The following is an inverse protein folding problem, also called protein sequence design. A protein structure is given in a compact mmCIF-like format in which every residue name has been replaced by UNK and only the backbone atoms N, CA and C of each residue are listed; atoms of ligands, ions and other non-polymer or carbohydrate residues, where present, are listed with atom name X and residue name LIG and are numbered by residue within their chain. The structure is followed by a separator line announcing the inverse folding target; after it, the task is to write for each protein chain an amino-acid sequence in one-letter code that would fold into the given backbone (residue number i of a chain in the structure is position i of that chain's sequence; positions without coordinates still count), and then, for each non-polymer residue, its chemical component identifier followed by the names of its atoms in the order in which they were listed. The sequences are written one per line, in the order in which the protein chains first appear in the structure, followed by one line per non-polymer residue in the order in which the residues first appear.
data_IF_446056384298
#
_entry.id   IF_446056384298
#
_cell.length_a   1.000
_cell.length_b   1.000
_cell.length_c   1.000
_cell.angle_alpha   90.00
_cell.angle_beta   90.00
_cell.angle_gamma   90.00
#
_symmetry.space_group_name_H-M   'P 1'
#
loop_
_entity.id
_entity.type
_entity.pdbx_description
1 polymer ?
#
# COMPACT_ATOMS: atom_id res chain seq x y z
N UNK A 1 14.27 35.51 63.23
CA UNK A 1 15.30 35.99 63.53
C UNK A 1 16.45 35.28 63.45
N UNK A 2 17.61 35.05 62.31
CA UNK A 2 18.54 35.97 62.77
C UNK A 2 19.58 35.11 62.99
N UNK A 3 20.60 34.31 62.01
CA UNK A 3 21.75 35.20 61.67
C UNK A 3 22.62 33.78 60.69
N UNK A 4 23.26 34.45 59.93
CA UNK A 4 24.33 35.29 59.25
C UNK A 4 24.80 34.51 58.39
N UNK A 5 25.79 35.04 57.06
CA UNK A 5 26.51 35.54 56.06
C UNK A 5 28.08 34.88 56.58
N UNK A 6 28.71 33.85 55.08
CA UNK A 6 29.62 34.30 54.78
C UNK A 6 30.29 33.17 53.92
N UNK A 7 30.92 33.41 52.47
CA UNK A 7 31.86 32.63 52.00
C UNK A 7 31.89 32.87 50.28
N UNK A 8 33.00 34.01 49.66
CA UNK A 8 32.63 34.56 48.34
C UNK A 8 33.92 33.83 48.09
N UNK A 9 34.42 32.95 46.93
CA UNK A 9 35.55 33.11 46.08
C UNK A 9 35.11 33.09 44.58
N UNK A 10 35.35 34.06 43.77
CA UNK A 10 36.38 34.72 42.73
C UNK A 10 37.20 33.91 41.72
N UNK A 11 37.16 33.50 40.45
CA UNK A 11 36.93 34.02 39.46
C UNK A 11 37.98 33.94 38.01
N UNK A 12 37.23 33.69 36.73
CA UNK A 12 38.24 34.02 36.04
C UNK A 12 38.87 32.93 35.46
N UNK A 13 38.93 32.39 34.13
CA UNK A 13 39.54 31.38 32.75
C UNK A 13 38.71 31.61 31.63
N UNK A 14 38.89 32.69 31.06
CA UNK A 14 38.54 33.01 29.83
C UNK A 14 39.59 32.53 28.46
N UNK A 15 38.96 32.32 27.28
CA UNK A 15 38.39 33.03 26.30
C UNK A 15 36.81 32.90 26.01
N UNK A 16 36.15 34.27 25.97
CA UNK A 16 35.92 35.27 24.67
C UNK A 16 35.78 34.81 23.25
N UNK A 17 34.61 35.37 22.59
CA UNK A 17 33.69 35.05 21.64
C UNK A 17 34.35 35.10 19.97
N UNK A 18 33.79 35.70 19.14
CA UNK A 18 32.44 36.35 19.27
C UNK A 18 30.81 35.58 18.82
N UNK A 19 29.88 36.56 18.58
CA UNK A 19 28.78 36.08 17.98
C UNK A 19 28.83 37.09 17.02
N UNK A 20 28.53 36.51 15.53
CA UNK A 20 27.83 37.39 14.24
C UNK A 20 27.45 36.50 13.32
N UNK A 21 25.96 37.04 13.24
CA UNK A 21 25.31 37.19 12.49
C UNK A 21 24.48 35.82 11.36
N UNK A 22 23.66 35.58 11.21
CA UNK A 22 23.24 34.91 10.42
C UNK A 22 22.77 35.92 9.12
N UNK A 23 23.70 35.67 8.07
CA UNK A 23 23.74 36.22 6.88
C UNK A 23 24.57 35.08 5.77
N UNK A 24 23.42 34.86 5.26
CA UNK A 24 23.44 34.00 3.30
C UNK A 24 24.76 33.35 3.16
N UNK A 25 24.70 31.98 3.45
CA UNK A 25 24.90 30.85 2.46
C UNK A 25 24.16 30.19 2.04
N UNK A 26 23.81 30.96 0.39
CA UNK A 26 23.28 30.03 -0.69
C UNK A 26 24.17 28.73 -1.12
N UNK A 27 24.56 27.81 -0.58
CA UNK A 27 25.03 26.43 -1.01
C UNK A 27 23.82 25.82 -2.26
N UNK A 28 24.06 26.46 -3.07
CA UNK A 28 24.51 25.61 -4.46
C UNK A 28 23.44 24.44 -4.18
N UNK A 29 22.35 24.33 -5.25
CA UNK A 29 21.43 23.43 -6.03
C UNK A 29 23.13 22.51 -6.64
N UNK A 30 23.01 21.48 -6.28
CA UNK A 30 23.66 20.16 -7.39
C UNK A 30 22.74 18.53 -6.78
N UNK A 31 22.44 17.95 -7.74
CA UNK A 31 22.02 16.57 -7.36
C UNK A 31 21.02 15.97 -6.98
N UNK A 32 19.75 16.86 -6.88
CA UNK A 32 18.46 15.77 -6.92
C UNK A 32 17.40 16.34 -8.63
N UNK A 33 18.15 16.03 -9.10
CA UNK A 33 17.07 15.99 -10.45
C UNK A 33 17.28 15.24 -11.57
N UNK A 34 18.21 14.27 -11.52
CA UNK A 34 19.12 13.56 -12.36
C UNK A 34 17.90 12.16 -12.78
N UNK A 35 16.72 11.89 -12.53
CA UNK A 35 15.90 10.90 -12.73
C UNK A 35 14.77 11.32 -13.20
N UNK A 36 14.29 12.55 -13.99
CA UNK A 36 13.12 12.80 -14.53
C UNK A 36 13.69 13.51 -16.16
N UNK A 37 14.42 13.26 -16.78
CA UNK A 37 13.82 13.21 -17.83
C UNK A 37 13.55 12.52 -18.24
N UNK A 38 12.37 12.66 -19.30
CA UNK A 38 11.96 11.76 -19.91
C UNK A 38 12.70 11.36 -21.48
N UNK A 39 13.66 11.25 -21.67
CA UNK A 39 14.60 11.44 -23.07
C UNK A 39 15.56 10.09 -22.12
N UNK A 40 15.74 10.50 -21.14
CA UNK A 40 17.13 9.54 -20.76
C UNK A 40 16.23 8.34 -20.28
N UNK A 41 14.77 7.90 -19.98
CA UNK A 41 14.02 7.34 -19.32
C UNK A 41 13.40 6.00 -20.62
N UNK A 42 13.37 6.65 -21.29
CA UNK A 42 12.72 6.55 -23.22
C UNK A 42 14.28 5.65 -23.82
N UNK A 43 15.64 5.67 -23.54
CA UNK A 43 16.67 5.45 -24.13
C UNK A 43 16.81 3.61 -23.19
N UNK A 44 16.58 4.00 -21.79
CA UNK A 44 17.09 2.95 -20.72
C UNK A 44 15.56 1.57 -21.70
N UNK A 45 14.62 2.32 -21.62
CA UNK A 45 13.51 1.46 -21.85
C UNK A 45 13.84 0.69 -23.39
N UNK A 46 14.33 1.75 -23.84
CA UNK A 46 14.46 1.08 -25.92
C UNK A 46 16.19 -0.31 -25.54
N UNK A 47 16.72 0.30 -24.71
CA UNK A 47 17.99 -0.56 -24.58
C UNK A 47 17.59 -2.18 -23.85
N UNK A 48 16.50 -2.28 -22.89
CA UNK A 48 15.56 -3.35 -22.30
C UNK A 48 14.77 -3.98 -23.41
N UNK A 49 14.21 -3.29 -24.33
CA UNK A 49 13.37 -4.01 -25.22
C UNK A 49 14.45 -4.55 -26.64
N UNK A 50 15.22 -4.43 -27.15
CA UNK A 50 16.21 -4.80 -28.11
C UNK A 50 17.50 -5.86 -27.19
N UNK A 51 17.04 -5.81 -25.88
CA UNK A 51 17.62 -7.67 -25.40
C UNK A 51 17.11 -8.65 -25.73
N UNK A 52 17.03 -9.62 -26.39
CA UNK A 52 16.56 -11.05 -26.11
C UNK A 52 16.12 -11.36 -25.06
N UNK A 53 14.93 -12.23 -24.80
CA UNK A 53 13.97 -12.58 -23.83
C UNK A 53 15.29 -13.45 -22.97
N UNK A 54 16.14 -14.26 -22.62
CA UNK A 54 16.74 -14.77 -22.20
C UNK A 54 18.32 -14.05 -21.64
N UNK A 55 18.13 -13.01 -22.52
CA UNK A 55 19.64 -11.85 -21.89
C UNK A 55 18.80 -10.44 -20.83
N UNK A 56 17.57 -10.38 -20.78
CA UNK A 56 16.81 -9.70 -19.73
C UNK A 56 16.77 -10.00 -18.10
N UNK A 57 17.39 -9.28 -17.62
CA UNK A 57 17.65 -9.21 -16.34
C UNK A 57 16.44 -8.39 -15.54
N UNK A 58 16.58 -9.20 -14.31
CA UNK A 58 15.04 -8.48 -13.09
C UNK A 58 15.22 -6.96 -13.40
N UNK A 59 16.15 -6.01 -13.09
CA UNK A 59 16.34 -5.01 -13.47
C UNK A 59 16.02 -4.19 -14.35
N UNK A 60 16.05 -5.20 -15.96
CA UNK A 60 15.66 -4.63 -17.03
C UNK A 60 14.06 -4.41 -17.28
N UNK A 61 13.53 -5.88 -16.62
CA UNK A 61 11.85 -6.17 -16.03
C UNK A 61 11.34 -5.12 -15.75
N UNK A 62 11.88 -4.84 -14.67
CA UNK A 62 11.40 -3.92 -13.63
C UNK A 62 11.20 -1.83 -14.83
N UNK A 63 12.02 -1.58 -15.46
CA UNK A 63 11.82 -0.69 -16.18
C UNK A 63 10.90 -0.69 -17.55
N UNK A 64 10.88 -2.23 -18.22
CA UNK A 64 10.17 -2.71 -18.68
C UNK A 64 8.64 -2.05 -18.32
N UNK A 65 8.49 -3.03 -17.11
CA UNK A 65 6.90 -3.22 -16.24
C UNK A 65 6.97 -1.45 -16.35
N UNK A 66 7.13 -0.37 -16.11
CA UNK A 66 7.01 0.78 -15.47
C UNK A 66 6.63 1.05 -16.92
N UNK A 67 6.81 1.68 -17.96
CA UNK A 67 6.52 1.95 -19.40
C UNK A 67 5.32 1.14 -19.49
N UNK A 68 5.48 0.12 -19.18
CA UNK A 68 4.17 -1.24 -20.26
C UNK A 68 2.68 -0.74 -18.93
N UNK A 69 3.12 0.02 -17.68
CA UNK A 69 2.15 -0.60 -16.94
C UNK A 69 1.21 0.70 -17.77
N UNK A 70 1.38 2.00 -18.44
CA UNK A 70 0.99 3.25 -18.85
C UNK A 70 -0.11 2.57 -20.30
N UNK A 71 0.45 1.72 -21.14
CA UNK A 71 -0.63 1.36 -21.93
C UNK A 71 -1.87 0.48 -21.95
N UNK A 72 -2.68 0.86 -22.62
CA UNK A 72 -4.14 0.11 -22.46
C UNK A 72 -3.95 -1.67 -22.47
N UNK A 73 -3.41 -1.64 -23.82
CA UNK A 73 -3.42 -3.09 -23.72
C UNK A 73 -2.69 -3.94 -22.77
N UNK A 74 -2.37 -3.48 -21.71
CA UNK A 74 -1.76 -4.08 -20.19
C UNK A 74 -2.76 -3.87 -19.28
N UNK A 75 -3.77 -2.92 -19.41
CA UNK A 75 -4.66 -2.55 -18.38
C UNK A 75 -5.27 -3.56 -17.38
N UNK A 76 -5.78 -4.61 -17.95
CA UNK A 76 -6.44 -5.60 -17.43
C UNK A 76 -5.49 -6.49 -16.92
N UNK A 77 -5.02 -6.38 -17.23
CA UNK A 77 -3.86 -7.58 -16.90
C UNK A 77 -2.85 -7.58 -15.56
N UNK A 78 -2.86 -8.73 -14.26
CA UNK A 78 -2.52 -8.67 -13.26
C UNK A 78 -0.59 -8.05 -12.91
N UNK A 79 0.09 -7.75 -12.11
CA UNK A 79 1.33 -7.40 -12.74
C UNK A 79 2.48 -8.80 -12.63
N UNK A 80 1.91 -10.00 -11.75
CA UNK A 80 2.14 -10.88 -12.52
C UNK A 80 2.58 -11.49 -13.84
N UNK A 81 0.98 -11.04 -14.07
CA UNK A 81 1.25 -11.79 -15.90
C UNK A 81 1.91 -10.37 -16.78
N UNK A 82 2.08 -9.01 -16.12
CA UNK A 82 2.42 -8.19 -16.98
C UNK A 82 4.09 -8.79 -17.06
N UNK A 83 4.57 -8.86 -15.60
CA UNK A 83 6.50 -9.18 -15.33
C UNK A 83 6.77 -10.64 -15.98
N UNK A 84 5.70 -11.56 -16.46
CA UNK A 84 5.74 -12.65 -17.76
C UNK A 84 5.67 -12.33 -18.76
N UNK A 85 4.92 -11.24 -19.44
CA UNK A 85 4.58 -11.16 -20.76
C UNK A 85 6.12 -10.42 -21.08
N UNK A 86 6.78 -9.36 -19.98
CA UNK A 86 8.04 -8.42 -20.51
C UNK A 86 9.28 -9.28 -20.46
N UNK A 87 8.98 -10.13 -20.01
CA UNK A 87 10.24 -11.39 -19.80
C UNK A 87 10.42 -12.05 -21.17
N UNK A 88 9.33 -12.15 -21.81
CA UNK A 88 8.95 -13.13 -23.05
C UNK A 88 8.74 -12.25 -24.70
N UNK A 89 8.74 -10.57 -24.30
CA UNK A 89 8.16 -9.92 -25.87
C UNK A 89 9.72 -9.48 -26.23
N UNK A 90 9.40 -9.58 -27.56
CA UNK A 90 10.57 -9.06 -28.73
C UNK A 90 9.60 -7.68 -28.85
N UNK A 91 11.14 -6.71 -29.29
CA UNK A 91 11.19 -5.80 -30.20
C UNK A 91 11.09 -5.85 -31.29
N UNK A 92 10.09 -5.15 -32.17
CA UNK A 92 10.14 -5.36 -33.62
C UNK A 92 10.40 -3.35 -34.13
N UNK A 93 10.87 -3.09 -35.54
CA UNK A 93 10.48 -1.76 -35.43
C UNK A 93 9.98 -1.95 -37.55
N UNK A 94 9.55 -1.15 -37.91
CA UNK A 94 8.96 -1.11 -38.98
C UNK A 94 9.37 0.80 -39.60
N UNK A 95 10.40 0.82 -40.15
CA UNK A 95 10.70 1.88 -40.90
C UNK A 95 10.54 2.67 -41.35
N UNK A 96 9.40 2.16 -42.81
CA UNK A 96 8.32 2.59 -43.78
C UNK A 96 6.82 2.69 -43.65
N UNK A 97 6.32 4.21 -43.78
CA UNK A 97 5.17 4.25 -43.86
C UNK A 97 4.34 3.45 -44.51
N UNK A 98 3.36 2.72 -44.69
CA UNK A 98 2.73 1.68 -45.86
C UNK A 98 3.09 0.40 -45.85
N UNK A 99 4.11 -0.28 -44.72
CA UNK A 99 4.31 -1.35 -45.00
C UNK A 99 3.16 -2.66 -44.66
N UNK A 100 2.89 -3.47 -44.58
CA UNK A 100 1.69 -4.12 -44.46
C UNK A 100 2.68 -5.68 -43.38
N UNK A 101 2.42 -5.02 -42.49
CA UNK A 101 2.81 -6.08 -41.12
C UNK A 101 1.76 -7.42 -41.28
N UNK A 102 0.79 -7.72 -41.22
CA UNK A 102 -0.05 -9.07 -41.62
C UNK A 102 -1.06 -8.41 -42.82
N UNK A 103 -1.14 -10.00 -43.57
CA UNK A 103 -1.76 -9.61 -44.93
C UNK A 103 -3.12 -10.34 -44.23
N UNK A 104 -4.38 -10.14 -45.05
CA UNK A 104 -5.62 -10.73 -44.73
C UNK A 104 -5.54 -12.49 -44.94
N UNK A 105 -5.87 -13.12 -43.89
CA UNK A 105 -5.74 -14.72 -44.34
C UNK A 105 -4.52 -15.49 -44.04
N UNK A 106 -3.37 -14.13 -43.58
CA UNK A 106 -2.60 -14.87 -43.04
C UNK A 106 -2.67 -15.71 -41.47
N UNK A 107 -2.12 -16.83 -41.26
CA UNK A 107 -2.28 -17.28 -40.16
C UNK A 107 -1.35 -16.37 -38.98
N UNK A 108 -2.16 -16.19 -37.75
CA UNK A 108 -1.44 -15.79 -36.67
C UNK A 108 -0.43 -16.09 -35.59
N UNK A 109 0.50 -16.24 -35.35
CA UNK A 109 1.12 -16.59 -34.69
C UNK A 109 2.05 -15.62 -33.33
N UNK A 110 1.27 -14.30 -33.20
CA UNK A 110 2.02 -13.27 -31.91
C UNK A 110 0.68 -12.53 -31.66
N UNK A 111 0.91 -12.02 -30.68
CA UNK A 111 0.13 -10.77 -29.93
C UNK A 111 1.32 -9.49 -30.07
N UNK A 112 0.74 -8.11 -31.00
CA UNK A 112 1.10 -7.28 -31.10
C UNK A 112 0.57 -6.07 -29.82
N UNK A 113 1.61 -5.39 -29.50
CA UNK A 113 1.32 -3.82 -28.82
C UNK A 113 2.31 -2.63 -29.42
N UNK A 114 1.24 -1.98 -29.77
CA UNK A 114 1.84 -0.81 -30.63
C UNK A 114 2.06 0.51 -29.31
N UNK A 115 3.79 0.77 -29.10
CA UNK A 115 4.78 1.53 -28.84
C UNK A 115 4.83 2.75 -28.93
N UNK A 116 4.92 2.94 -30.54
CA UNK A 116 5.20 3.90 -31.03
C UNK A 116 4.47 3.75 -32.70
N UNK A 117 3.84 5.04 -33.04
CA UNK A 117 3.61 5.37 -34.27
C UNK A 117 1.93 4.80 -34.25
N UNK A 118 1.55 4.66 -35.81
CA UNK A 118 -0.23 4.31 -36.05
C UNK A 118 -0.14 2.97 -37.23
N UNK A 119 -1.15 1.99 -36.88
CA UNK A 119 -1.00 1.41 -38.40
C UNK A 119 -2.99 1.42 -38.45
N UNK A 120 -3.29 0.64 -39.54
CA UNK A 120 -4.38 0.90 -39.99
C UNK A 120 -5.13 -0.71 -40.18
N UNK A 121 -5.93 -1.01 -39.91
CA UNK A 121 -6.85 -2.28 -40.36
C UNK A 121 -7.81 -2.29 -41.43
N UNK A 122 -7.41 -2.60 -42.47
CA UNK A 122 -8.56 -2.82 -43.66
C UNK A 122 -9.36 -3.56 -43.52
N UNK A 123 -10.57 -3.99 -43.70
CA UNK A 123 -11.56 -5.22 -43.40
C UNK A 123 -12.06 -5.12 -44.58
N UNK A 124 -12.54 -6.98 -45.38
CA UNK A 124 -12.94 -7.01 -46.19
C UNK A 124 -14.47 -6.02 -47.06
N UNK A 125 -14.78 -5.86 -46.04
CA UNK A 125 -16.33 -5.36 -45.67
C UNK A 125 -16.16 -4.14 -46.29
N UNK A 126 -14.89 -3.32 -46.09
CA UNK A 126 -14.59 -1.78 -46.79
C UNK A 126 -14.42 -1.01 -45.87
N UNK A 127 -14.69 -1.65 -44.33
CA UNK A 127 -14.39 -0.72 -42.86
C UNK A 127 -12.66 -0.53 -42.86
N UNK A 128 -12.42 0.51 -42.23
CA UNK A 128 -11.27 0.12 -41.65
C UNK A 128 -11.26 1.09 -40.34
N UNK A 129 -10.26 0.05 -39.46
CA UNK A 129 -9.88 0.72 -37.93
C UNK A 129 -8.24 1.41 -37.91
N UNK A 130 -8.06 2.57 -37.15
CA UNK A 130 -6.92 3.16 -36.81
C UNK A 130 -6.58 2.92 -35.36
N UNK A 131 -5.67 1.97 -35.11
CA UNK A 131 -4.84 2.05 -33.64
C UNK A 131 -3.50 2.85 -33.47
N UNK A 132 -3.78 3.30 -32.49
CA UNK A 132 -2.48 4.19 -32.08
C UNK A 132 -1.34 3.47 -31.09
N UNK A 133 -0.59 4.37 -30.44
CA UNK A 133 0.04 3.65 -29.44
C UNK A 133 -0.52 3.29 -28.19
N UNK A 134 -0.04 2.33 -27.53
CA UNK A 134 -0.83 1.54 -26.28
C UNK A 134 -2.02 0.82 -27.05
N UNK A 135 -2.37 1.11 -28.12
CA UNK A 135 -3.44 -0.38 -28.90
C UNK A 135 -2.56 -1.69 -29.13
N UNK A 136 -3.53 -2.80 -28.93
CA UNK A 136 -3.00 -4.28 -29.36
C UNK A 136 -3.45 -5.10 -30.39
N UNK A 137 -3.35 -5.50 -31.47
CA UNK A 137 -4.03 -6.42 -32.28
C UNK A 137 -3.18 -7.86 -32.14
N UNK A 138 -4.04 -8.67 -33.32
CA UNK A 138 -3.26 -10.11 -33.74
C UNK A 138 -4.25 -11.28 -32.86
N UNK A 139 -3.17 -12.29 -32.35
CA UNK A 139 -3.95 -13.00 -31.77
C UNK A 139 -4.70 -13.15 -30.27
N UNK A 140 -5.57 -13.60 -30.46
CA UNK A 140 -6.61 -13.95 -28.85
C UNK A 140 -5.64 -15.24 -28.23
N UNK A 141 -6.11 -15.30 -27.21
CA UNK A 141 -4.97 -16.41 -26.03
C UNK A 141 -5.91 -17.64 -26.09
N UNK A 142 -5.44 -17.89 -27.26
CA UNK A 142 -5.77 -19.41 -27.44
C UNK A 142 -4.70 -20.59 -28.50
N UNK A 143 -4.20 -21.74 -28.25
CA UNK A 143 -4.00 -22.36 -29.12
C UNK A 143 -4.08 -22.86 -30.68
N UNK A 144 -5.74 -22.66 -30.58
CA UNK A 144 -6.58 -22.56 -32.26
C UNK A 144 -5.41 -21.58 -33.18
N UNK A 145 -5.77 -22.13 -34.28
CA UNK A 145 -5.17 -21.59 -35.39
C UNK A 145 -5.57 -20.29 -35.56
N UNK A 146 -5.67 -18.95 -35.83
CA UNK A 146 -6.37 -17.12 -35.87
C UNK A 146 -5.43 -17.35 -37.13
N UNK A 147 -6.50 -16.29 -38.01
CA UNK A 147 -6.35 -16.29 -39.45
C UNK A 147 -6.74 -14.56 -38.96
N UNK A 148 -5.91 -13.47 -39.56
CA UNK A 148 -5.92 -12.46 -40.09
C UNK A 148 -7.44 -12.03 -40.98
N UNK A 149 -8.12 -11.27 -40.21
CA UNK A 149 -9.16 -10.65 -40.82
C UNK A 149 -9.08 -9.50 -41.75
N UNK A 150 -8.72 -8.95 -42.75
CA UNK A 150 -8.42 -7.68 -43.18
C UNK A 150 -6.78 -7.57 -43.44
N UNK A 151 -5.67 -6.52 -43.67
CA UNK A 151 -5.00 -6.34 -43.86
C UNK A 151 -4.33 -5.32 -43.17
N UNK A 152 -3.32 -5.42 -42.22
CA UNK A 152 -2.75 -4.51 -40.95
C UNK A 152 -1.81 -4.29 -41.64
N UNK A 153 -2.08 -2.09 -42.13
CA UNK A 153 -0.49 -1.47 -42.52
C UNK A 153 -0.29 0.05 -41.72
N UNK A 154 1.18 -0.43 -41.75
CA UNK A 154 1.48 1.30 -41.27
C UNK A 154 1.11 2.64 -41.68
N UNK A 155 0.85 3.27 -40.94
CA UNK A 155 0.29 4.86 -41.55
C UNK A 155 1.50 5.46 -41.23
N UNK A 156 2.66 5.54 -40.42
CA UNK A 156 3.87 6.61 -40.33
C UNK A 156 5.11 5.93 -40.57
N UNK A 157 5.94 6.13 -40.66
CA UNK A 157 7.56 5.87 -40.84
C UNK A 157 7.76 5.28 -39.34
N UNK A 158 8.24 4.76 -38.93
CA UNK A 158 9.51 4.02 -37.39
C UNK A 158 8.19 3.77 -36.37
N UNK A 159 7.39 2.80 -37.21
CA UNK A 159 6.79 2.28 -35.77
C UNK A 159 7.40 1.32 -35.38
N UNK A 160 7.07 1.30 -34.12
CA UNK A 160 7.49 0.38 -33.04
C UNK A 160 6.54 -0.32 -32.27
N UNK A 161 6.70 -2.18 -31.95
CA UNK A 161 6.29 -3.10 -31.82
C UNK A 161 6.64 -3.56 -30.86
N UNK A 162 5.74 -4.44 -29.74
CA UNK A 162 6.40 -5.53 -28.97
C UNK A 162 5.57 -6.47 -29.15
N UNK A 163 6.18 -8.23 -29.87
CA UNK A 163 5.51 -9.36 -29.80
C UNK A 163 5.76 -10.55 -29.71
N UNK A 164 4.32 -10.50 -28.38
CA UNK A 164 4.70 -12.35 -28.10
C UNK A 164 3.94 -13.17 -28.80
N UNK A 165 4.63 -14.46 -28.85
CA UNK A 165 4.24 -15.67 -29.46
C UNK A 165 2.56 -16.15 -28.73
N UNK A 166 2.71 -16.60 -29.20
CA UNK A 166 1.21 -17.83 -29.10
C UNK A 166 0.65 -18.42 -28.13
N UNK A 167 2.35 -19.60 -27.88
CA UNK A 167 2.72 -20.45 -27.06
C UNK A 167 2.76 -19.82 -25.77
N UNK A 168 3.83 -18.23 -25.93
CA UNK A 168 3.71 -17.81 -24.73
C UNK A 168 3.00 -16.97 -24.27
N UNK A 169 1.93 -16.49 -24.81
CA UNK A 169 1.10 -15.65 -24.54
C UNK A 169 0.04 -15.99 -24.08
N UNK A 170 -0.32 -17.66 -24.54
CA UNK A 170 -1.23 -18.70 -23.74
C UNK A 170 -0.96 -18.82 -22.95
N UNK A 171 0.38 -19.67 -22.50
CA UNK A 171 0.42 -20.15 -21.63
C UNK A 171 0.65 -19.08 -19.98
N UNK A 172 0.94 -18.07 -20.53
CA UNK A 172 1.10 -16.70 -19.30
C UNK A 172 -0.42 -16.53 -19.00
N UNK A 173 -1.27 -16.54 -19.47
CA UNK A 173 -2.50 -16.02 -19.31
C UNK A 173 -3.40 -17.39 -18.62
N UNK A 174 -3.29 -18.54 -18.90
CA UNK A 174 -3.83 -19.57 -18.56
C UNK A 174 -3.30 -20.29 -17.41
N UNK A 175 -1.72 -19.75 -17.45
CA UNK A 175 -1.34 -19.72 -16.02
C UNK A 175 -1.79 -19.40 -14.85
N UNK A 176 -2.30 -18.01 -15.00
CA UNK A 176 -2.61 -17.36 -13.64
C UNK A 176 -3.94 -17.53 -13.92
N UNK A 177 -5.16 -18.11 -14.89
CA UNK A 177 -6.24 -18.33 -14.66
C UNK A 177 -6.20 -19.75 -13.75
N UNK A 178 -5.71 -20.47 -13.82
CA UNK A 178 -5.24 -21.95 -13.23
C UNK A 178 -4.59 -21.93 -11.60
N UNK A 179 -4.16 -20.87 -11.73
CA UNK A 179 -3.70 -20.14 -10.40
C UNK A 179 -4.58 -19.39 -9.39
N UNK A 180 -5.67 -18.71 -10.10
CA UNK A 180 -6.86 -17.94 -9.66
C UNK A 180 -7.89 -19.28 -8.88
N UNK A 181 -7.84 -19.01 -7.70
CA UNK A 181 -8.70 -19.11 -6.68
C UNK A 181 -9.95 -18.29 -6.54
N UNK A 182 -10.85 -18.43 -6.70
CA UNK A 182 -12.24 -17.77 -6.37
C UNK A 182 -13.04 -18.29 -5.02
N UNK A 183 -13.07 -17.74 -3.96
CA UNK A 183 -14.23 -18.34 -3.01
C UNK A 183 -15.48 -17.23 -3.70
N UNK A 184 -16.92 -18.21 -3.24
CA UNK A 184 -18.00 -18.15 -3.44
C UNK A 184 -18.70 -18.39 -2.20
N UNK A 185 -19.43 -17.24 -2.16
CA UNK A 185 -20.27 -17.48 -0.61
C UNK A 185 -22.12 -17.27 -1.12
N UNK A 186 -22.96 -17.48 -1.09
CA UNK A 186 -24.48 -17.56 -1.41
C UNK A 186 -24.43 -17.55 -2.97
N UNK A 187 -23.76 -17.74 -3.70
CA UNK A 187 -23.43 -17.74 -5.35
C UNK A 187 -22.58 -16.66 -6.11
N UNK A 188 -22.59 -15.86 -4.76
CA UNK A 188 -21.32 -14.55 -5.25
C UNK A 188 -19.86 -14.70 -4.82
N UNK A 189 -18.91 -14.30 -6.01
CA UNK A 189 -17.42 -14.42 -6.05
C UNK A 189 -17.40 -13.29 -4.99
N UNK A 190 -16.86 -13.90 -3.36
CA UNK A 190 -16.29 -12.55 -2.31
C UNK A 190 -15.45 -12.34 -2.15
N UNK A 191 -14.41 -13.20 -2.97
CA UNK A 191 -12.66 -13.30 -2.59
C UNK A 191 -11.59 -13.99 -4.15
N UNK A 192 -11.15 -13.31 -4.61
CA UNK A 192 -10.30 -13.95 -5.49
C UNK A 192 -8.75 -14.10 -5.25
N UNK A 193 -8.06 -14.81 -5.13
CA UNK A 193 -7.16 -15.18 -4.53
C UNK A 193 -5.99 -16.02 -5.41
N UNK A 194 -5.15 -15.95 -5.77
CA UNK A 194 -4.03 -15.51 -6.96
C UNK A 194 -2.52 -16.89 -6.34
N UNK A 195 -2.51 -17.73 -7.03
CA UNK A 195 -0.99 -19.06 -6.35
C UNK A 195 -0.08 -18.37 -7.04
N UNK A 196 0.96 -17.53 -6.32
CA UNK A 196 2.11 -17.74 -6.64
C UNK A 196 3.46 -18.50 -6.03
N UNK A 197 4.25 -18.66 -6.90
CA UNK A 197 5.66 -19.21 -6.52
C UNK A 197 6.88 -18.14 -6.38
N UNK A 198 7.00 -18.05 -5.79
CA UNK A 198 8.56 -16.92 -5.34
C UNK A 198 9.54 -17.00 -5.61
N UNK A 199 9.90 -18.61 -5.77
CA UNK A 199 11.25 -18.97 -5.85
C UNK A 199 11.27 -20.39 -6.89
N UNK A 200 12.38 -20.40 -7.69
CA UNK A 200 12.69 -21.14 -8.68
C UNK A 200 12.90 -22.85 -7.73
N UNK A 201 12.81 -22.93 -6.34
CA UNK A 201 13.09 -24.32 -5.47
C UNK A 201 11.56 -24.52 -5.34
N UNK A 202 10.50 -23.59 -5.22
CA UNK A 202 9.20 -23.89 -5.79
C UNK A 202 8.88 -24.01 -3.45
N UNK A 203 9.84 -23.33 -2.77
CA UNK A 203 9.77 -24.06 -1.64
C UNK A 203 8.55 -22.59 -0.93
N UNK A 204 8.49 -21.38 -1.92
CA UNK A 204 7.97 -19.87 -1.39
C UNK A 204 6.63 -19.94 -2.32
N UNK A 205 5.81 -20.56 -2.23
CA UNK A 205 4.38 -20.85 -3.24
C UNK A 205 3.54 -20.82 -1.69
N UNK A 206 2.64 -20.11 -2.29
CA UNK A 206 1.47 -19.35 -2.01
C UNK A 206 0.24 -18.47 -2.53
N UNK A 207 -0.57 -18.53 -1.85
CA UNK A 207 -2.07 -17.69 -2.17
C UNK A 207 -1.96 -16.21 -1.69
N UNK A 208 -2.36 -14.87 -2.66
CA UNK A 208 -1.84 -13.59 -2.38
C UNK A 208 -3.41 -13.03 -2.92
N UNK A 209 -3.96 -12.10 -1.91
CA UNK A 209 -5.18 -11.45 -2.27
C UNK A 209 -5.06 -11.20 -3.20
N UNK A 210 -6.31 -10.76 -4.43
CA UNK A 210 -6.33 -9.84 -5.32
C UNK A 210 -7.11 -9.55 -5.38
N UNK A 211 -8.38 -9.60 -5.28
CA UNK A 211 -9.45 -8.70 -4.66
C UNK A 211 -10.58 -9.40 -3.95
N UNK A 212 -11.16 -8.79 -3.06
CA UNK A 212 -12.47 -9.02 -2.07
C UNK A 212 -13.05 -8.06 -1.85
N UNK A 213 -14.09 -8.40 -1.53
CA UNK A 213 -15.37 -7.69 -0.76
C UNK A 213 -14.96 -6.95 0.37
N UNK A 214 -15.25 -5.96 0.92
CA UNK A 214 -14.52 -5.39 1.60
C UNK A 214 -15.20 -6.44 3.33
N UNK A 215 -16.08 -7.00 3.44
CA UNK A 215 -16.47 -7.32 4.45
C UNK A 215 -15.49 -8.87 4.39
N UNK A 216 -15.44 -9.35 3.25
CA UNK A 216 -14.30 -10.78 3.34
C UNK A 216 -13.05 -10.60 3.04
N UNK A 217 -12.19 -8.99 3.29
CA UNK A 217 -11.25 -8.54 3.60
C UNK A 217 -11.11 -8.45 5.24
N UNK A 218 -12.19 -8.04 5.96
CA UNK A 218 -12.15 -8.21 7.40
C UNK A 218 -11.97 -9.40 7.77
N UNK A 219 -12.84 -10.57 7.45
CA UNK A 219 -12.56 -11.76 7.88
C UNK A 219 -11.08 -12.47 7.52
N UNK A 220 -10.42 -12.13 6.41
CA UNK A 220 -9.50 -12.35 6.69
C UNK A 220 -7.97 -12.28 7.32
N UNK A 221 -8.13 -11.09 8.27
CA UNK A 221 -7.51 -10.49 9.15
C UNK A 221 -6.80 -12.29 10.30
N UNK A 222 -8.08 -12.52 10.61
CA UNK A 222 -8.31 -13.63 11.48
C UNK A 222 -7.99 -15.21 11.30
N UNK A 223 -7.69 -15.04 9.75
CA UNK A 223 -7.22 -16.73 8.90
C UNK A 223 -5.80 -16.56 8.91
N UNK A 224 -5.09 -17.96 8.45
CA UNK A 224 -4.13 -18.10 8.39
C UNK A 224 -3.60 -17.52 7.09
N UNK A 225 -2.94 -16.70 7.08
CA UNK A 225 -2.40 -16.07 5.80
C UNK A 225 -0.61 -16.72 5.44
N UNK A 226 -1.04 -17.10 3.91
CA UNK A 226 0.14 -17.25 3.44
C UNK A 226 1.87 -16.95 3.39
N UNK A 227 3.00 -17.97 3.51
CA UNK A 227 3.98 -17.12 3.31
C UNK A 227 4.79 -16.48 2.44
N UNK A 228 4.07 -16.39 1.67
CA UNK A 228 4.20 -15.25 0.39
C UNK A 228 3.53 -14.50 0.73
N UNK A 229 2.52 -13.79 1.41
CA UNK A 229 1.99 -12.76 2.15
C UNK A 229 1.52 -12.93 3.54
N UNK A 230 2.84 -12.07 3.96
CA UNK A 230 2.90 -11.83 5.60
C UNK A 230 2.47 -10.82 5.77
N UNK A 231 2.62 -9.59 4.99
CA UNK A 231 2.11 -8.25 5.57
C UNK A 231 0.62 -8.05 5.33
N UNK A 232 0.18 -8.67 4.81
CA UNK A 232 -1.37 -8.88 4.71
C UNK A 232 -2.37 -7.91 5.70
N UNK A 233 -1.94 -8.05 7.04
CA UNK A 233 -2.54 -7.50 8.25
C UNK A 233 -1.70 -6.04 8.18
N UNK A 234 -0.51 -5.75 7.73
CA UNK A 234 -0.14 -3.99 7.80
C UNK A 234 -0.91 -3.59 6.54
N UNK A 235 -0.87 -3.97 5.15
CA UNK A 235 -1.16 -3.88 4.32
C UNK A 235 -2.73 -3.83 4.14
N UNK A 236 -3.51 -3.67 4.77
CA UNK A 236 -4.96 -4.01 5.27
C UNK A 236 -5.41 -2.80 6.07
N UNK A 237 -4.23 -2.94 7.01
CA UNK A 237 -4.66 -1.63 8.06
C UNK A 237 -3.53 -0.31 7.49
N UNK A 238 -3.09 -0.33 6.91
CA UNK A 238 -2.52 1.08 5.50
C UNK A 238 -3.77 1.62 5.32
N UNK A 239 -4.32 0.54 4.33
CA UNK A 239 -5.56 0.81 3.24
C UNK A 239 -7.02 1.01 3.31
N UNK A 240 -7.57 0.12 4.65
CA UNK A 240 -8.80 0.33 4.39
C UNK A 240 -9.64 1.32 4.99
N UNK A 241 -8.93 2.24 4.72
CA UNK A 241 -9.68 3.92 4.66
C UNK A 241 -10.37 3.86 3.36
N UNK A 242 -9.55 3.93 2.21
CA UNK A 242 -10.13 3.62 0.90
C UNK A 242 -11.34 3.13 0.32
N UNK A 243 -11.64 1.93 1.33
CA UNK A 243 -12.79 1.21 1.14
C UNK A 243 -13.77 0.47 1.82
N UNK A 244 -13.65 1.04 3.38
CA UNK A 244 -14.19 1.52 4.37
C UNK A 244 -14.59 2.79 4.56
N UNK A 245 -15.96 2.72 5.33
CA UNK A 245 -16.53 4.23 5.55
C UNK A 245 -16.08 4.82 7.06
N UNK A 246 -16.33 3.70 8.36
CA UNK A 246 -15.36 3.85 9.12
C UNK A 246 -14.58 2.93 9.42
N UNK A 247 -12.90 3.11 10.59
CA UNK A 247 -12.69 1.77 10.99
C UNK A 247 -13.51 1.67 12.69
N UNK A 248 -14.66 2.08 12.78
CA UNK A 248 -15.30 1.05 13.67
C UNK A 248 -16.02 -0.26 13.22
N UNK A 249 -16.02 -0.53 11.70
CA UNK A 249 -16.42 -1.58 11.15
C UNK A 249 -15.15 -2.47 11.51
N UNK A 250 -13.99 -2.81 11.53
CA UNK A 250 -12.89 -3.38 11.95
C UNK A 250 -13.17 -4.04 13.19
N UNK A 251 -13.01 -2.49 13.95
CA UNK A 251 -13.04 -3.00 15.37
C UNK A 251 -14.03 -3.31 16.23
N UNK A 252 -15.33 -3.56 15.55
CA UNK A 252 -16.28 -3.98 15.95
C UNK A 252 -16.44 -5.34 15.80
N UNK A 253 -15.61 -5.77 14.14
CA UNK A 253 -15.27 -7.66 14.48
C UNK A 253 -14.45 -7.99 15.34
N UNK A 254 -13.49 -7.38 15.45
CA UNK A 254 -12.74 -7.63 16.41
C UNK A 254 -12.81 -7.68 17.70
N UNK A 255 -13.59 -6.98 18.23
CA UNK A 255 -14.61 -7.43 19.33
C UNK A 255 -14.92 -8.37 19.78
N UNK A 256 -15.99 -8.19 18.38
CA UNK A 256 -16.92 -10.01 18.61
C UNK A 256 -15.91 -10.94 18.84
N UNK A 257 -15.05 -11.11 17.48
CA UNK A 257 -13.97 -12.12 17.53
C UNK A 257 -13.48 -12.44 19.02
N UNK A 258 -13.00 -11.32 19.84
CA UNK A 258 -12.23 -11.35 21.13
C UNK A 258 -13.14 -12.56 22.25
N UNK A 259 -14.29 -12.44 22.04
CA UNK A 259 -15.31 -13.78 22.28
C UNK A 259 -14.83 -14.92 22.60
N UNK A 260 -14.85 -15.19 21.47
CA UNK A 260 -13.88 -16.68 20.43
C UNK A 260 -12.92 -17.21 21.47
N UNK A 261 -12.30 -17.97 22.34
CA UNK A 261 -11.09 -17.99 22.72
C UNK A 261 -10.15 -18.76 21.83
N UNK A 262 -10.48 -19.18 21.03
CA UNK A 262 -9.31 -19.50 19.90
C UNK A 262 -9.13 -18.09 18.80
N UNK A 263 -9.63 -17.19 18.62
CA UNK A 263 -9.36 -15.97 17.90
C UNK A 263 -8.61 -15.17 18.98
N UNK A 264 -8.44 -15.20 20.04
CA UNK A 264 -7.89 -14.08 20.98
C UNK A 264 -6.42 -13.79 20.68
N UNK A 265 -5.72 -14.35 20.46
CA UNK A 265 -4.24 -14.31 20.06
C UNK A 265 -3.89 -13.19 18.78
N UNK A 266 -4.93 -13.86 18.02
CA UNK A 266 -5.03 -13.22 16.45
C UNK A 266 -5.33 -12.21 16.48
N UNK A 267 -6.48 -11.75 17.01
CA UNK A 267 -7.11 -10.43 17.42
C UNK A 267 -6.10 -9.37 17.89
N UNK A 268 -5.39 -9.99 19.22
CA UNK A 268 -4.55 -8.97 20.04
C UNK A 268 -3.53 -8.67 19.29
N UNK A 269 -2.53 -9.54 18.59
CA UNK A 269 -2.12 -9.32 17.49
C UNK A 269 -2.12 -8.29 16.28
N UNK A 270 -4.00 -8.30 15.68
CA UNK A 270 -4.07 -7.50 14.71
C UNK A 270 -4.69 -6.03 15.84
N UNK A 271 -4.84 -6.15 17.08
CA UNK A 271 -4.92 -4.46 17.28
C UNK A 271 -3.77 -4.44 17.81
N UNK A 272 -3.29 -4.77 18.22
CA UNK A 272 -1.23 -3.98 18.80
C UNK A 272 -0.78 -3.95 17.10
N UNK A 273 -0.65 -3.82 16.66
CA UNK A 273 -0.63 -3.97 15.21
C UNK A 273 -1.07 -2.39 14.56
N UNK A 274 -1.95 -2.22 14.77
CA UNK A 274 -3.16 -1.44 14.48
C UNK A 274 -2.79 0.09 15.74
N UNK A 275 -2.81 0.02 16.82
CA UNK A 275 -1.84 0.46 17.90
C UNK A 275 -0.81 1.29 17.57
N UNK A 276 0.05 0.26 17.56
CA UNK A 276 1.46 0.85 16.92
C UNK A 276 1.59 1.25 15.94
N UNK A 277 0.93 1.31 14.46
CA UNK A 277 1.84 1.50 13.30
C UNK A 277 0.22 2.71 12.95
N UNK A 278 -0.77 2.73 13.27
CA UNK A 278 -1.75 3.81 13.31
C UNK A 278 -2.48 4.53 14.10
N UNK A 279 -1.45 4.88 14.72
CA UNK A 279 -2.41 5.66 16.47
C UNK A 279 -3.30 6.63 15.79
N UNK A 280 -2.80 7.43 15.10
CA UNK A 280 -3.61 8.23 14.36
C UNK A 280 -5.22 7.85 14.34
N UNK A 281 -5.53 6.77 13.69
CA UNK A 281 -6.79 6.52 13.56
C UNK A 281 -7.93 6.15 14.83
N UNK A 282 -7.27 6.59 16.05
CA UNK A 282 -7.88 6.77 17.74
C UNK A 282 -7.69 7.67 17.87
N UNK A 283 -6.69 8.44 18.16
CA UNK A 283 -6.29 9.96 18.68
C UNK A 283 -7.69 10.58 18.45
N UNK A 284 -8.30 10.97 17.53
CA UNK A 284 -8.69 11.53 17.07
C UNK A 284 -10.61 11.38 17.08
N UNK A 285 -10.86 9.95 17.35
CA UNK A 285 -12.22 9.42 16.92
C UNK A 285 -12.53 9.01 18.60
N UNK A 286 -13.70 9.03 18.83
CA UNK A 286 -14.02 8.79 20.33
C UNK A 286 -14.79 7.81 20.21
N UNK A 287 -15.50 7.08 18.73
CA UNK A 287 -16.06 5.56 18.92
C UNK A 287 -14.24 4.72 19.01
N UNK A 288 -13.11 5.17 18.47
CA UNK A 288 -12.16 4.07 17.86
C UNK A 288 -11.50 4.45 19.59
N UNK A 289 -11.57 5.34 20.37
CA UNK A 289 -10.86 5.25 21.76
C UNK A 289 -11.66 4.34 22.58
N UNK A 290 -13.10 4.49 22.77
CA UNK A 290 -13.86 3.56 23.32
C UNK A 290 -13.68 2.03 22.76
N UNK A 291 -13.63 1.79 21.37
CA UNK A 291 -12.93 0.08 21.01
C UNK A 291 -11.77 0.08 21.99
N UNK A 292 -10.71 0.75 22.08
CA UNK A 292 -9.78 0.50 22.77
C UNK A 292 -9.92 0.19 24.47
N UNK A 293 -10.77 1.15 24.87
CA UNK A 293 -10.86 0.70 26.12
C UNK A 293 -12.11 -0.34 26.84
N UNK A 294 -12.56 -0.45 25.67
CA UNK A 294 -13.48 -1.73 25.60
C UNK A 294 -12.06 -3.07 25.57
N UNK A 295 -11.75 -2.95 24.76
CA UNK A 295 -10.44 -4.18 24.36
C UNK A 295 -9.41 -4.20 25.31
N UNK A 296 -9.26 -3.05 26.19
CA UNK A 296 -8.68 -2.83 27.14
C UNK A 296 -8.93 -3.86 28.61
N UNK A 297 -9.66 -3.52 28.66
CA UNK A 297 -11.09 -4.01 29.79
C UNK A 297 -10.81 -5.71 29.09
N UNK A 298 -11.41 -6.65 28.45
CA UNK A 298 -10.99 -7.74 27.61
C UNK A 298 -10.31 -8.33 27.97
N UNK A 299 -8.88 -7.58 28.01
CA UNK A 299 -7.32 -8.01 27.98
C UNK A 299 -7.40 -7.75 29.71
N UNK A 300 -7.92 -7.77 30.44
CA UNK A 300 -7.70 -7.21 31.57
C UNK A 300 -8.72 -8.80 32.50
N UNK A 301 -9.97 -8.99 32.14
CA UNK A 301 -10.90 -9.35 32.49
C UNK A 301 -10.71 -11.01 32.06
N UNK A 302 -10.04 -11.39 30.36
CA UNK A 302 -9.33 -12.53 30.05
C UNK A 302 -7.95 -12.69 30.69
N UNK A 303 -7.24 -11.79 31.73
CA UNK A 303 -6.02 -12.05 32.59
C UNK A 303 -4.88 -12.05 31.17
N UNK A 304 -5.30 -11.55 29.91
CA UNK A 304 -4.10 -11.79 29.58
C UNK A 304 -2.79 -10.05 29.36
N UNK A 305 -2.04 -10.26 30.55
CA UNK A 305 -1.42 -9.43 31.32
C UNK A 305 -0.39 -9.14 30.56
N UNK A 306 0.38 -9.88 29.46
CA UNK A 306 1.34 -9.69 28.59
C UNK A 306 0.99 -9.04 27.22
N UNK A 307 -0.02 -8.93 26.80
CA UNK A 307 -0.42 -8.55 26.09
C UNK A 307 -1.10 -6.66 26.43
N UNK A 308 -1.90 -6.88 27.51
CA UNK A 308 -2.31 -5.43 28.12
C UNK A 308 -0.93 -4.68 28.22
N UNK A 309 -0.13 -5.55 28.80
CA UNK A 309 1.26 -4.30 29.37
C UNK A 309 1.96 -4.02 27.83
N UNK A 310 1.75 -5.16 26.64
CA UNK A 310 2.31 -4.10 25.12
C UNK A 310 1.72 -3.43 24.57
N UNK A 311 -0.36 -3.13 25.02
CA UNK A 311 -0.90 -2.12 24.54
C UNK A 311 -0.82 -1.14 25.26
N UNK A 312 -0.10 -1.01 26.47
CA UNK A 312 -0.17 0.47 27.48
C UNK A 312 1.21 0.94 26.67
N UNK A 313 2.11 -0.04 26.85
CA UNK A 313 3.41 0.53 26.07
C UNK A 313 3.29 1.13 24.93
N UNK A 314 2.38 0.38 23.75
CA UNK A 314 2.33 1.62 22.19
C UNK A 314 1.59 2.50 22.60
N UNK A 315 0.62 2.51 23.40
CA UNK A 315 -0.09 3.81 23.87
C UNK A 315 1.00 4.97 24.24
N UNK A 316 1.40 4.65 25.16
CA UNK A 316 2.70 5.54 26.14
C UNK A 316 3.45 5.84 25.05
N UNK A 317 4.11 5.40 23.92
CA UNK A 317 5.02 5.78 23.13
C UNK A 317 4.60 6.53 22.14
N UNK A 318 3.16 6.80 22.06
CA UNK A 318 2.38 7.75 21.20
C UNK A 318 1.87 8.77 21.64
N UNK A 319 2.23 9.12 22.86
CA UNK A 319 1.66 10.01 24.16
C UNK A 319 2.08 10.97 23.27
N UNK A 320 1.52 12.39 23.33
CA UNK A 320 1.90 13.55 23.31
C UNK A 320 1.39 14.42 24.31
N UNK A 321 2.40 16.07 24.33
CA UNK A 321 1.98 16.68 25.12
C UNK A 321 1.03 17.80 24.74
N UNK A 322 0.05 17.84 25.39
CA UNK A 322 -1.10 18.95 24.75
C UNK A 322 -1.70 19.87 26.11
N UNK A 323 -1.44 20.62 25.80
CA UNK A 323 -2.17 22.04 26.87
C UNK A 323 -3.39 22.09 26.55
N UNK A 324 -4.38 22.25 27.60
CA UNK A 324 -5.99 22.18 28.10
C UNK A 324 -6.73 22.78 28.92
N UNK A 325 -7.01 24.03 28.72
CA UNK A 325 -7.86 24.94 29.41
C UNK A 325 -8.78 24.55 30.10
N UNK A 326 -9.43 23.94 31.31
CA UNK A 326 -10.66 24.21 31.85
C UNK A 326 -11.06 25.27 32.69
N UNK A 327 -12.05 26.10 32.04
CA UNK A 327 -12.88 27.56 32.75
C UNK A 327 -14.21 27.11 34.01
N UNK A 328 -13.38 27.10 34.86
CA UNK A 328 -15.06 26.82 35.89
C UNK A 328 -15.74 28.03 35.79
N UNK A 329 -17.04 27.45 36.07
CA UNK A 329 -18.28 28.90 35.70
C UNK A 329 -17.94 29.51 37.42
N UNK A 330 -17.65 29.27 38.17
CA UNK A 330 -17.75 29.36 39.64
C UNK A 330 -16.45 28.14 40.44
N UNK A 331 -15.88 28.25 41.59
CA UNK A 331 -15.09 28.11 42.68
C UNK A 331 -15.65 26.18 42.85
N UNK A 332 -17.30 26.64 43.25
CA UNK A 332 -17.65 25.15 44.00
C UNK A 332 -18.35 24.13 42.46
N UNK A 333 -18.11 24.82 41.42
CA UNK A 333 -18.13 24.10 40.03
C UNK A 333 -17.65 22.72 40.40
N UNK A 334 -18.38 21.45 39.95
CA UNK A 334 -17.66 19.99 39.75
C UNK A 334 -16.48 20.09 38.67
N UNK A 335 -15.39 19.41 38.73
CA UNK A 335 -14.69 18.73 37.48
C UNK A 335 -14.91 18.24 36.16
N UNK A 336 -15.72 17.10 36.40
CA UNK A 336 -16.37 16.48 35.68
C UNK A 336 -15.35 15.07 35.35
N UNK A 337 -14.30 15.31 36.21
CA UNK A 337 -12.87 14.19 35.78
C UNK A 337 -12.28 13.57 37.35
N UNK A 338 -11.78 12.53 37.08
CA UNK A 338 -11.79 11.93 38.18
C UNK A 338 -10.26 12.17 37.58
N UNK A 339 -8.86 11.58 39.16
CA UNK A 339 -8.14 11.50 38.81
C UNK A 339 -7.12 10.18 39.64
N UNK A 340 -6.40 9.73 39.37
CA UNK A 340 -5.75 8.61 39.91
C UNK A 340 -4.05 8.67 39.84
N UNK A 341 -3.56 7.68 41.04
CA UNK A 341 -2.50 7.84 41.22
C UNK A 341 -1.81 8.86 42.31
N UNK A 342 -0.89 9.38 42.10
CA UNK A 342 0.05 10.46 42.99
C UNK A 342 1.11 10.16 44.04
N UNK A 343 2.05 11.34 44.01
CA UNK A 343 3.31 10.96 44.80
C UNK A 343 3.07 10.77 46.49
N UNK A 344 2.25 10.27 47.04
CA UNK A 344 1.60 9.43 47.98
C UNK A 344 1.37 7.47 47.30
N UNK A 345 1.36 7.61 46.11
CA UNK A 345 1.38 6.20 45.59
C UNK A 345 2.83 5.78 45.03
N UNK A 346 3.77 6.96 44.83
CA UNK A 346 4.93 7.04 44.07
C UNK A 346 4.78 6.62 42.37
N UNK A 347 3.37 7.09 42.24
CA UNK A 347 3.15 6.81 40.36
C UNK A 347 2.48 8.46 40.06
N UNK A 348 3.22 8.93 38.49
CA UNK A 348 2.41 9.60 38.16
C UNK A 348 0.67 9.80 38.20
N UNK A 349 0.25 11.34 38.46
CA UNK A 349 -1.26 11.88 38.22
C UNK A 349 -1.77 11.73 36.78
N UNK A 350 -2.84 10.68 36.93
CA UNK A 350 -3.43 10.27 35.26
C UNK A 350 -5.05 10.83 35.69
N UNK A 351 -5.55 10.87 34.51
CA UNK A 351 -7.16 11.05 34.41
C UNK A 351 -7.21 9.58 34.55
N UNK A 352 -8.57 9.58 35.63
CA UNK A 352 -9.38 8.23 35.61
C UNK A 352 -10.20 8.19 34.73
N UNK A 353 -11.41 8.65 34.68
CA UNK A 353 -12.72 9.17 34.44
C UNK A 353 -12.84 10.99 33.74
N UNK A 354 -13.66 10.71 32.32
CA UNK A 354 -14.53 12.07 32.28
C UNK A 354 -15.54 11.74 32.01
N UNK A 355 -16.60 12.91 32.91
CA UNK A 355 -18.25 12.68 31.83
C UNK A 355 -18.35 12.89 30.83
N UNK A 356 -18.95 11.90 29.94
CA UNK A 356 -19.42 12.20 28.87
C UNK A 356 -20.10 13.89 28.32
N UNK A 357 -19.88 14.32 27.21
CA UNK A 357 -21.12 15.79 27.25
C UNK A 357 -20.64 16.84 28.43
N UNK A 358 -19.25 16.84 29.06
CA UNK A 358 -19.09 18.06 29.91
C UNK A 358 -17.95 18.47 29.47
N UNK A 359 -18.38 20.03 30.43
CA UNK A 359 -17.12 21.07 30.16
C UNK A 359 -15.62 20.07 30.02
N UNK A 360 -15.22 19.01 30.68
CA UNK A 360 -14.26 18.64 30.60
C UNK A 360 -13.44 17.79 29.34
N UNK A 361 -14.49 17.05 29.15
CA UNK A 361 -15.14 16.69 27.74
C UNK A 361 -14.74 17.15 26.93
N UNK A 362 -15.20 19.00 26.65
CA UNK A 362 -15.17 19.65 25.77
C UNK A 362 -13.68 20.29 25.28
N UNK A 363 -13.31 20.08 26.59
CA UNK A 363 -12.01 20.73 26.97
C UNK A 363 -10.90 19.84 26.44
N UNK A 364 -11.07 18.41 25.98
CA UNK A 364 -10.00 17.89 25.10
C UNK A 364 -9.82 16.78 26.60
N UNK A 365 -10.26 17.03 27.60
CA UNK A 365 -9.72 16.26 28.33
C UNK A 365 -9.61 14.58 27.80
N UNK A 366 -8.62 13.65 28.54
CA UNK A 366 -9.62 11.74 28.08
C UNK A 366 -8.74 11.06 29.17
N UNK A 367 -9.13 9.96 29.12
CA UNK A 367 -9.32 9.39 30.57
C UNK A 367 -7.12 8.63 30.17
N UNK A 368 -6.42 8.72 30.97
CA UNK A 368 -4.98 8.40 30.44
C UNK A 368 -4.23 9.55 30.32
N UNK A 369 -4.88 10.99 30.12
CA UNK A 369 -3.77 11.92 30.21
C UNK A 369 -3.19 11.89 31.79
N UNK A 370 -1.61 12.04 31.82
CA UNK A 370 -1.03 12.22 32.86
C UNK A 370 -0.77 14.04 32.66
N UNK A 371 -0.75 14.05 34.09
CA UNK A 371 -1.06 15.73 34.31
C UNK A 371 0.49 16.23 35.24
#
# INVERSE_FOLDING_TARGET
ATESEMGDVDLTGLPEAPVDSEDEEEEEDEDIDRTSDPLLGRDVVRECLEKEPADKTDDDIEQLLEFMHQLPAFANMTMSVRRELCSVMIFEVVEQAGAIILEDGQELDSWYVILNGTVEISYPDGKSESLCMGNSFGITPSLDKQYMNGVVRTKVDDCQFVCIAQQDYWRILNHVEKNTHKVEEEGEIVMVKEHRELDRSGTRKGHIVIKATPERLIMHLIEEHSIVDPTYIEDFLLTYRTFLSSPLEVGSKLLEWFTVDSLRDKVTRVVLLWVNNHFNDFEGDPAMTRFLEEFEKNLEDTKMKGHLRLLNIACAAKAKWRQITLQKPSRDSPLFFSLLGGSDKGFGIFVETVEIGSKAAEAGLKRGDQV
#
